data_IF_082054125420
#
_entry.id   IF_082054125420
#
_cell.length_a   1.000
_cell.length_b   1.000
_cell.length_c   1.000
_cell.angle_alpha   90.00
_cell.angle_beta   90.00
_cell.angle_gamma   90.00
#
_symmetry.space_group_name_H-M   'P 1'
#
loop_
_entity.id
_entity.type
_entity.pdbx_description
1 polymer ?
#
# COMPACT_ATOMS: atom_id res chain seq x y z
N UNK A 1 -1.83 9.92 24.07
CA UNK A 1 0.15 9.25 25.18
C UNK A 1 -0.12 7.98 25.12
N UNK A 2 1.07 7.53 24.28
CA UNK A 2 1.20 5.89 23.81
C UNK A 2 1.44 4.87 24.99
N UNK A 3 0.64 3.96 25.19
CA UNK A 3 0.38 3.46 27.36
C UNK A 3 0.92 1.67 26.30
N UNK A 4 2.47 1.77 27.36
CA UNK A 4 3.11 0.45 26.93
C UNK A 4 2.50 -0.18 26.70
N UNK A 5 1.56 -0.76 27.67
CA UNK A 5 0.78 -1.92 27.77
C UNK A 5 -0.05 -2.09 25.93
N UNK A 6 -0.28 -1.13 25.59
CA UNK A 6 -1.09 -1.39 24.14
C UNK A 6 0.41 -1.74 22.77
N UNK A 7 1.30 -1.25 23.07
CA UNK A 7 2.47 -1.68 22.72
C UNK A 7 3.36 -2.76 22.72
N UNK A 8 3.02 -3.13 24.04
CA UNK A 8 3.53 -4.77 24.74
C UNK A 8 2.38 -5.73 23.72
N UNK A 9 1.03 -5.52 23.87
CA UNK A 9 0.15 -5.99 22.95
C UNK A 9 0.11 -6.26 21.84
N UNK A 10 0.41 -5.22 20.76
CA UNK A 10 0.87 -4.87 19.37
C UNK A 10 2.37 -5.52 19.18
N UNK A 11 3.22 -5.39 19.92
CA UNK A 11 4.18 -6.50 19.43
C UNK A 11 4.31 -7.86 19.58
N UNK A 12 3.33 -8.57 20.65
CA UNK A 12 3.30 -9.96 20.91
C UNK A 12 2.64 -10.10 19.66
N UNK A 13 1.55 -9.43 19.62
CA UNK A 13 0.17 -10.00 18.42
C UNK A 13 1.27 -10.23 17.08
N UNK A 14 2.54 -9.43 16.77
CA UNK A 14 3.12 -9.47 15.69
C UNK A 14 4.39 -10.65 15.59
N UNK A 15 5.36 -11.08 16.89
CA UNK A 15 5.43 -12.25 17.37
C UNK A 15 4.88 -13.26 17.47
N UNK A 16 3.66 -13.77 17.14
CA UNK A 16 2.78 -14.71 17.49
C UNK A 16 2.83 -14.70 15.68
N UNK A 17 2.51 -13.74 14.86
CA UNK A 17 2.58 -14.26 13.61
C UNK A 17 3.61 -14.81 13.41
N UNK A 18 4.99 -14.02 13.37
CA UNK A 18 6.23 -14.56 12.96
C UNK A 18 6.67 -16.14 13.41
N UNK A 19 6.27 -16.19 14.52
CA UNK A 19 6.14 -17.71 15.57
C UNK A 19 5.32 -18.51 14.76
N UNK A 20 4.28 -18.17 14.02
CA UNK A 20 3.58 -19.40 13.70
C UNK A 20 3.69 -19.57 12.20
N UNK A 21 4.53 -18.57 11.47
CA UNK A 21 4.61 -18.63 9.95
C UNK A 21 6.13 -19.56 10.13
N UNK A 22 7.17 -19.81 11.08
CA UNK A 22 8.40 -20.47 11.40
C UNK A 22 7.84 -22.22 11.14
N UNK A 23 6.44 -22.82 11.25
CA UNK A 23 5.81 -23.51 10.62
C UNK A 23 6.20 -24.35 9.34
N UNK A 24 6.32 -23.21 8.55
CA UNK A 24 6.02 -23.24 7.39
C UNK A 24 7.77 -23.94 6.36
N UNK A 25 8.97 -23.39 7.80
CA UNK A 25 9.87 -24.33 7.46
C UNK A 25 10.25 -25.74 7.83
N UNK A 26 9.25 -26.47 8.69
CA UNK A 26 9.28 -27.85 8.50
C UNK A 26 8.76 -28.80 7.58
N UNK A 27 8.03 -28.06 6.07
CA UNK A 27 7.50 -28.31 4.61
C UNK A 27 8.91 -28.62 4.11
N UNK A 28 10.07 -28.50 4.17
CA UNK A 28 11.63 -28.83 3.89
C UNK A 28 11.38 -30.35 4.20
N UNK A 29 11.05 -30.61 5.41
CA UNK A 29 11.49 -32.30 5.71
C UNK A 29 10.42 -33.79 5.09
N UNK A 30 9.76 -32.74 4.29
CA UNK A 30 8.13 -33.60 3.23
C UNK A 30 8.86 -33.62 2.10
N UNK A 31 9.17 -34.91 1.35
CA UNK A 31 9.64 -34.96 -0.25
C UNK A 31 8.79 -34.51 -1.47
N UNK A 32 7.77 -33.82 -0.87
CA UNK A 32 6.68 -33.67 -1.92
C UNK A 32 6.69 -32.10 -2.15
N UNK A 33 7.06 -31.42 -0.73
CA UNK A 33 6.66 -29.87 -0.32
C UNK A 33 7.84 -29.50 -0.11
N UNK A 34 9.00 -29.90 -0.06
CA UNK A 34 10.26 -29.40 0.65
C UNK A 34 10.89 -28.61 -1.39
N UNK A 35 10.51 -29.45 -2.17
CA UNK A 35 11.16 -28.59 -3.66
C UNK A 35 10.36 -26.97 -4.18
N UNK A 36 8.88 -27.45 -3.26
CA UNK A 36 8.20 -26.26 -3.81
C UNK A 36 8.62 -25.21 -2.91
N UNK A 37 8.67 -25.24 -1.55
CA UNK A 37 9.47 -24.44 -0.97
C UNK A 37 10.49 -23.50 -0.95
N UNK A 38 11.44 -24.35 -1.45
CA UNK A 38 12.94 -23.40 -2.00
C UNK A 38 12.59 -23.45 -3.42
N UNK A 39 11.88 -23.53 -4.13
CA UNK A 39 11.65 -22.78 -5.28
C UNK A 39 10.64 -21.12 -4.87
N UNK A 40 9.94 -21.45 -4.17
CA UNK A 40 9.17 -19.92 -3.64
C UNK A 40 10.16 -19.30 -2.60
N UNK A 41 10.85 -19.30 -2.00
CA UNK A 41 12.26 -18.50 -1.32
C UNK A 41 12.97 -18.21 -2.62
N UNK A 42 13.32 -18.73 -3.75
CA UNK A 42 13.83 -18.59 -4.62
C UNK A 42 12.93 -16.74 -5.28
N UNK A 43 12.05 -17.04 -6.02
CA UNK A 43 10.92 -16.85 -6.28
C UNK A 43 10.74 -15.23 -5.84
N UNK A 44 10.97 -14.83 -4.61
CA UNK A 44 10.71 -14.28 -3.27
C UNK A 44 11.86 -13.23 -3.87
N UNK A 45 12.93 -13.57 -3.94
CA UNK A 45 13.99 -12.48 -4.25
C UNK A 45 14.15 -11.59 -5.33
N UNK A 46 13.14 -12.51 -6.69
CA UNK A 46 13.14 -11.01 -7.91
C UNK A 46 12.05 -10.38 -7.49
N UNK A 47 10.91 -11.33 -6.66
CA UNK A 47 9.61 -10.49 -6.32
C UNK A 47 10.12 -9.09 -5.62
N UNK A 48 10.84 -9.10 -4.72
CA UNK A 48 11.65 -8.10 -4.21
C UNK A 48 12.60 -6.67 -4.71
N UNK A 49 12.80 -7.19 -5.72
CA UNK A 49 13.49 -6.55 -7.03
C UNK A 49 12.41 -5.58 -7.50
N UNK A 50 11.24 -6.39 -7.81
CA UNK A 50 10.13 -5.59 -8.33
C UNK A 50 9.80 -4.38 -7.60
N UNK A 51 9.25 -5.23 -6.44
CA UNK A 51 8.65 -4.43 -5.39
C UNK A 51 9.54 -3.08 -4.65
N UNK A 52 10.76 -2.66 -5.50
CA UNK A 52 11.54 -1.87 -5.23
C UNK A 52 11.23 -0.82 -6.25
N UNK A 53 10.74 -0.81 -7.85
CA UNK A 53 10.24 -0.65 -8.65
C UNK A 53 9.10 -0.11 -8.27
N UNK A 54 8.37 -0.73 -8.02
CA UNK A 54 6.67 -0.39 -7.58
C UNK A 54 6.68 0.65 -6.35
N UNK A 55 7.68 0.49 -5.60
CA UNK A 55 7.73 1.69 -4.52
C UNK A 55 8.55 2.88 -4.95
N UNK A 56 9.19 2.96 -5.89
CA UNK A 56 9.27 4.29 -6.80
C UNK A 56 8.34 5.15 -7.32
N UNK A 57 7.38 4.57 -8.06
CA UNK A 57 6.08 4.61 -8.38
C UNK A 57 5.19 4.92 -7.55
N UNK A 58 4.86 4.67 -6.50
CA UNK A 58 3.92 4.77 -5.35
C UNK A 58 4.81 6.09 -4.68
N UNK A 59 5.54 6.41 -4.74
CA UNK A 59 6.39 7.51 -4.00
C UNK A 59 6.16 8.67 -4.94
N UNK A 60 6.59 8.34 -6.44
CA UNK A 60 6.00 9.97 -7.68
C UNK A 60 4.82 10.28 -7.51
N UNK A 61 3.63 8.82 -7.04
CA UNK A 61 2.26 9.08 -7.55
C UNK A 61 1.88 10.19 -6.27
N UNK A 62 2.16 9.20 -4.67
CA UNK A 62 2.03 10.14 -3.79
C UNK A 62 2.39 11.38 -3.54
N UNK A 63 3.58 11.73 -4.41
CA UNK A 63 4.21 13.44 -4.36
C UNK A 63 3.31 14.40 -5.14
N UNK A 64 2.87 13.79 -6.32
CA UNK A 64 2.05 14.25 -7.18
C UNK A 64 0.80 14.76 -6.90
N UNK A 65 -0.24 13.77 -5.93
CA UNK A 65 -1.08 14.35 -5.22
C UNK A 65 -1.09 14.38 -4.10
N UNK A 66 0.29 14.87 -3.87
CA UNK A 66 0.35 15.87 -2.30
C UNK A 66 0.25 17.08 -2.57
N UNK A 67 1.27 17.53 -3.87
CA UNK A 67 1.29 18.69 -4.23
C UNK A 67 -0.21 19.03 -4.71
N UNK A 68 -0.74 18.48 -5.29
CA UNK A 68 -2.21 18.81 -5.82
C UNK A 68 -3.28 19.02 -4.19
N UNK A 69 -3.08 18.23 -3.77
CA UNK A 69 -4.18 18.47 -2.86
C UNK A 69 -3.57 19.05 -1.07
N UNK A 70 -2.80 19.75 -1.57
CA UNK A 70 -2.01 20.59 -0.53
C UNK A 70 -2.98 21.24 0.26
N UNK A 71 -3.23 22.18 -0.31
CA UNK A 71 -4.34 23.46 -0.19
C UNK A 71 -5.68 22.77 0.38
N UNK A 72 -5.69 22.05 0.46
CA UNK A 72 -7.19 21.65 0.69
C UNK A 72 -7.26 21.18 2.12
N UNK A 73 -7.58 22.36 2.51
CA UNK A 73 -7.22 20.92 4.37
C UNK A 73 -9.07 20.81 4.60
N UNK A 74 -9.82 19.52 5.64
CA UNK A 74 -10.90 19.55 5.71
C UNK A 74 -10.83 19.34 7.52
N UNK A 75 -11.35 19.91 8.00
CA UNK A 75 -11.55 20.18 9.55
C UNK A 75 -12.70 19.30 9.72
N UNK A 76 -13.04 18.06 9.58
CA UNK A 76 -13.53 17.10 9.84
C UNK A 76 -13.01 16.31 11.76
N UNK A 77 -13.98 16.87 12.47
CA UNK A 77 -14.23 16.54 13.85
C UNK A 77 -14.04 15.24 14.34
N UNK A 78 -14.88 14.31 13.77
CA UNK A 78 -15.01 12.92 14.22
C UNK A 78 -14.12 11.86 14.37
N UNK A 79 -13.74 11.51 12.83
CA UNK A 79 -12.52 10.31 12.34
C UNK A 79 -12.03 10.94 11.27
N UNK A 80 -10.09 10.98 10.95
CA UNK A 80 -9.61 11.45 10.94
C UNK A 80 -8.69 10.59 9.71
N UNK A 81 -8.71 10.25 8.35
CA UNK A 81 -7.73 9.23 7.63
C UNK A 81 -8.52 8.15 7.03
N UNK A 82 -7.84 7.39 5.68
CA UNK A 82 -8.20 6.30 5.44
C UNK A 82 -9.01 4.94 6.22
N UNK A 83 -8.96 4.90 7.57
CA UNK A 83 -9.13 3.89 8.04
C UNK A 83 -10.82 4.50 8.61
N UNK A 84 -11.32 5.49 8.35
CA UNK A 84 -13.00 6.12 8.84
C UNK A 84 -14.14 5.68 8.09
N UNK A 85 -15.24 5.65 8.65
CA UNK A 85 -16.64 4.28 8.27
C UNK A 85 -17.03 5.92 6.83
N UNK A 86 -16.64 6.61 6.91
CA UNK A 86 -16.67 8.16 6.16
C UNK A 86 -15.26 8.27 5.74
N UNK A 87 -15.36 7.55 4.57
CA UNK A 87 -13.94 8.20 3.67
C UNK A 87 -13.59 9.54 3.24
N UNK A 88 -14.10 10.62 3.90
CA UNK A 88 -13.79 12.04 3.78
C UNK A 88 -12.49 12.70 3.25
N UNK A 89 -11.79 13.28 2.16
CA UNK A 89 -10.99 13.59 2.52
C UNK A 89 -9.23 12.77 2.67
N UNK A 90 -9.34 11.66 2.34
CA UNK A 90 -7.91 11.21 3.05
C UNK A 90 -6.67 12.30 2.56
N UNK A 91 -7.00 13.16 1.90
CA UNK A 91 -5.52 13.92 1.51
C UNK A 91 -5.16 14.76 2.47
N UNK A 92 -6.07 15.46 3.20
CA UNK A 92 -6.67 16.53 3.89
C UNK A 92 -6.07 16.96 5.42
N UNK A 93 -5.69 16.01 5.96
CA UNK A 93 -5.39 15.57 7.70
C UNK A 93 -4.40 16.81 8.26
N UNK A 94 -4.44 17.40 8.76
CA UNK A 94 -3.81 18.52 9.77
C UNK A 94 -3.14 17.74 11.01
N UNK A 95 -1.99 17.43 10.76
CA UNK A 95 -1.31 17.40 12.06
C UNK A 95 -0.40 18.33 12.08
N UNK A 96 0.25 19.14 13.06
CA UNK A 96 0.89 20.31 12.95
C UNK A 96 2.65 19.21 13.13
N UNK A 97 2.85 18.29 13.34
CA UNK A 97 4.08 17.30 12.92
C UNK A 97 4.27 17.17 11.36
N UNK A 98 4.42 18.00 10.53
CA UNK A 98 5.81 16.99 9.45
C UNK A 98 5.23 16.80 8.01
N UNK A 99 5.05 17.60 6.82
CA UNK A 99 5.24 16.63 5.73
C UNK A 99 5.31 15.64 5.36
N UNK A 100 6.13 14.98 6.54
CA UNK A 100 6.71 13.45 6.29
C UNK A 100 4.98 12.23 6.52
N UNK A 101 4.05 13.08 7.92
CA UNK A 101 2.94 12.29 8.09
C UNK A 101 2.02 12.28 6.95
N UNK A 102 1.80 13.50 5.99
CA UNK A 102 0.87 13.82 5.12
C UNK A 102 1.05 12.63 4.12
N UNK A 103 2.28 12.68 3.65
CA UNK A 103 3.11 11.37 2.58
C UNK A 103 2.41 9.99 3.31
N UNK A 104 2.36 10.20 4.47
CA UNK A 104 2.46 8.35 4.40
C UNK A 104 1.09 8.31 4.81
N UNK A 105 -0.10 9.24 5.01
CA UNK A 105 -0.99 8.97 4.37
C UNK A 105 -1.90 8.72 3.17
N UNK A 106 -1.20 9.45 2.04
CA UNK A 106 -1.36 9.23 0.64
C UNK A 106 -0.54 7.79 0.09
N UNK A 107 0.71 7.95 0.80
CA UNK A 107 0.80 6.68 0.71
C UNK A 107 0.03 5.19 0.90
N UNK A 108 -0.32 5.32 2.18
CA UNK A 108 -1.81 4.44 2.35
C UNK A 108 -2.47 4.51 1.60
N UNK A 109 -2.54 5.22 1.21
CA UNK A 109 -4.40 5.59 0.54
C UNK A 109 -4.14 4.91 -0.81
N UNK A 110 -2.78 5.05 -1.52
CA UNK A 110 -2.30 4.31 -2.79
C UNK A 110 -2.41 2.86 -2.27
N UNK A 111 -1.50 2.87 -1.29
CA UNK A 111 -1.84 1.22 -0.97
C UNK A 111 -2.93 0.60 -1.01
N UNK A 112 -3.50 1.01 -0.31
CA UNK A 112 -4.97 0.09 -0.17
C UNK A 112 -5.84 0.23 -1.42
N UNK A 113 -5.63 1.39 -2.46
CA UNK A 113 -6.32 1.35 -3.98
C UNK A 113 -6.27 0.09 -4.29
N UNK A 114 -4.86 -0.21 -4.53
CA UNK A 114 -4.55 -1.24 -5.22
C UNK A 114 -5.48 -2.75 -4.86
N UNK A 115 -6.33 -2.98 -3.54
CA UNK A 115 -7.28 -3.73 -3.06
C UNK A 115 -8.80 -3.22 -3.27
N UNK A 116 -8.69 -2.30 -4.23
CA UNK A 116 -10.17 -1.78 -4.00
C UNK A 116 -10.98 -1.07 -3.23
N UNK A 117 -10.14 -0.53 -2.16
CA UNK A 117 -10.56 -0.85 -0.68
C UNK A 117 -10.92 1.36 -0.75
N UNK A 118 -10.41 1.76 -1.43
CA UNK A 118 -10.32 3.25 -1.66
C UNK A 118 -11.18 3.59 -3.18
N UNK A 119 -12.54 4.56 -2.51
CA UNK A 119 -13.41 4.92 -3.40
C UNK A 119 -13.22 6.16 -4.34
N UNK A 120 -13.52 6.46 -5.24
CA UNK A 120 -13.68 7.53 -5.74
C UNK A 120 -13.74 8.73 -5.73
N UNK A 121 -14.65 9.01 -4.75
CA UNK A 121 -15.61 10.30 -4.10
C UNK A 121 -14.53 10.61 -3.05
N UNK A 122 -13.03 10.07 -2.83
CA UNK A 122 -11.98 10.33 -1.95
C UNK A 122 -11.49 11.88 -2.30
N UNK A 123 -11.03 11.51 -3.97
CA UNK A 123 -10.81 12.95 -4.61
C UNK A 123 -11.49 14.22 -4.90
N UNK A 124 -12.52 14.24 -4.34
CA UNK A 124 -13.60 15.56 -4.27
C UNK A 124 -13.19 16.36 -3.00
N UNK A 125 -13.50 17.34 -3.07
CA UNK A 125 -12.61 18.81 -2.40
C UNK A 125 -14.51 19.84 -1.64
N UNK A 126 -14.29 19.84 -0.84
CA UNK A 126 -15.24 21.17 -0.57
C UNK A 126 -15.38 22.19 -0.77
N UNK A 127 -14.22 23.40 -1.14
CA UNK A 127 -14.38 23.95 -2.46
C UNK A 127 -14.69 23.30 -3.68
N UNK A 128 -16.05 23.91 -4.55
CA UNK A 128 -16.02 23.18 -5.92
C UNK A 128 -14.90 23.20 -6.51
N UNK A 129 -13.91 22.57 -7.05
CA UNK A 129 -13.46 23.14 -7.98
C UNK A 129 -12.97 22.03 -8.75
N UNK A 130 -14.06 21.89 -9.95
CA UNK A 130 -14.24 20.56 -10.95
C UNK A 130 -12.71 20.22 -11.31
N UNK A 131 -12.21 21.34 -11.98
CA UNK A 131 -11.02 21.20 -12.76
C UNK A 131 -9.70 20.43 -11.31
N UNK A 132 -9.81 20.75 -10.36
CA UNK A 132 -8.31 19.85 -9.59
C UNK A 132 -9.24 18.68 -9.11
N UNK A 133 -10.09 18.34 -8.83
CA UNK A 133 -11.03 17.23 -9.17
C UNK A 133 -10.60 16.01 -9.93
N UNK A 134 -11.02 16.77 -11.10
CA UNK A 134 -10.77 16.07 -12.31
C UNK A 134 -9.00 15.78 -12.48
N UNK A 135 -8.43 16.08 -12.27
CA UNK A 135 -6.89 16.17 -12.47
C UNK A 135 -6.67 15.23 -11.44
N UNK A 136 -7.30 15.26 -10.44
CA UNK A 136 -7.14 14.20 -9.32
C UNK A 136 -7.29 13.09 -9.53
N UNK A 137 -8.31 12.82 -10.14
CA UNK A 137 -9.24 11.62 -10.41
C UNK A 137 -8.39 11.07 -11.29
N UNK A 138 -8.30 12.01 -12.65
CA UNK A 138 -7.25 11.38 -13.43
C UNK A 138 -5.73 10.96 -13.03
N UNK A 139 -4.98 11.82 -12.08
CA UNK A 139 -3.68 11.13 -11.60
C UNK A 139 -4.00 9.64 -10.58
N UNK A 140 -5.29 9.27 -9.96
CA UNK A 140 -5.89 8.41 -9.46
C UNK A 140 -5.56 7.19 -9.93
N UNK A 141 -6.76 7.67 -11.29
CA UNK A 141 -7.23 6.61 -12.34
C UNK A 141 -5.59 6.06 -13.00
N UNK A 142 -4.78 7.04 -13.80
CA UNK A 142 -3.57 6.49 -14.34
C UNK A 142 -2.68 5.29 -13.55
N UNK A 143 -2.64 5.82 -11.94
CA UNK A 143 -1.97 5.34 -10.84
C UNK A 143 -2.72 3.77 -11.15
N UNK A 144 -3.99 3.56 -11.06
CA UNK A 144 -4.39 2.35 -10.91
C UNK A 144 -4.10 1.38 -12.23
N UNK A 145 -4.18 2.28 -13.52
CA UNK A 145 -3.96 1.12 -14.78
C UNK A 145 -2.57 1.21 -14.79
N UNK A 146 -1.72 1.74 -14.10
CA UNK A 146 0.22 1.73 -14.54
C UNK A 146 0.31 0.45 -13.09
N UNK A 147 -0.46 0.18 -11.93
CA UNK A 147 -0.29 -0.88 -11.03
C UNK A 147 -0.68 -2.09 -11.11
N UNK A 148 -2.16 -1.47 -11.30
CA UNK A 148 -3.34 -2.91 -11.40
C UNK A 148 -3.03 -3.65 -12.66
N UNK A 149 -2.66 -2.90 -14.10
CA UNK A 149 -2.93 -3.47 -15.62
C UNK A 149 -1.50 -4.11 -16.15
N UNK A 150 -0.14 -3.00 -15.58
CA UNK A 150 1.09 -2.88 -16.44
C UNK A 150 1.81 -3.92 -15.32
N UNK A 151 1.98 -3.18 -13.98
CA UNK A 151 3.32 -3.80 -13.11
C UNK A 151 2.73 -5.21 -12.38
N UNK A 152 1.14 -5.21 -12.64
CA UNK A 152 0.76 -6.74 -11.57
C UNK A 152 0.94 -7.92 -12.70
N UNK A 153 0.38 -7.05 -13.98
CA UNK A 153 0.87 -8.64 -14.98
C UNK A 153 2.63 -8.67 -15.24
N UNK A 154 3.31 -7.95 -15.13
CA UNK A 154 4.80 -7.96 -15.64
C UNK A 154 5.46 -8.83 -14.15
N UNK A 155 5.09 -8.29 -12.68
CA UNK A 155 5.08 -9.13 -11.74
C UNK A 155 4.72 -11.00 -12.10
N UNK A 156 3.74 -10.69 -12.47
CA UNK A 156 3.26 -12.11 -12.95
C UNK A 156 3.84 -13.17 -14.21
N UNK A 157 4.32 -12.31 -15.13
CA UNK A 157 5.66 -12.95 -16.37
C UNK A 157 6.83 -13.00 -16.10
N UNK A 158 7.38 -12.23 -14.70
CA UNK A 158 8.31 -13.05 -14.10
C UNK A 158 8.75 -13.50 -12.85
N UNK A 159 7.58 -13.87 -12.57
CA UNK A 159 7.16 -15.37 -11.49
C UNK A 159 7.12 -16.26 -12.37
N UNK A 160 6.45 -16.23 -13.83
CA UNK A 160 6.27 -17.29 -14.86
C UNK A 160 7.66 -17.86 -15.58
N UNK A 161 8.53 -16.77 -15.41
CA UNK A 161 9.98 -17.26 -15.92
C UNK A 161 11.10 -17.99 -15.16
N UNK A 162 11.01 -17.26 -13.76
CA UNK A 162 11.78 -17.47 -12.56
C UNK A 162 11.16 -18.87 -12.30
N UNK A 163 9.73 -19.41 -12.04
CA UNK A 163 9.54 -20.58 -12.03
C UNK A 163 9.80 -21.73 -12.51
N UNK A 164 10.15 -21.09 -14.15
CA UNK A 164 10.45 -22.58 -15.66
C UNK A 164 11.83 -22.53 -15.41
N UNK A 165 12.64 -21.35 -15.28
CA UNK A 165 14.25 -21.66 -14.89
C UNK A 165 14.65 -22.27 -13.77
N UNK A 166 13.98 -22.47 -12.77
CA UNK A 166 14.13 -23.14 -11.18
C UNK A 166 13.33 -24.70 -11.31
N UNK A 167 12.65 -24.54 -11.84
CA UNK A 167 11.65 -26.52 -12.20
C UNK A 167 12.65 -26.91 -13.23
#
# INVERSE_FOLDING_TARGET
>A
MWHPTLVAEALFAIANIFSSLRLISLFTANSHLGPLQISLGRMLLDILKFLFIYCLVLLAFANGLNQLYFYYETQETKCKGIRCAEQNNAFSTFSLWTLFFRLFETLQSLFWSIFGLINLYVTNVQPKHEFTEFVGATMFGTYNVISLVVLLNMLIAMMNNSYQLIA
#
